data_IF_889288081118
#
_entry.id   IF_889288081118
#
_cell.length_a   1.000
_cell.length_b   1.000
_cell.length_c   1.000
_cell.angle_alpha   90.00
_cell.angle_beta   90.00
_cell.angle_gamma   90.00
#
_symmetry.space_group_name_H-M   'P 1'
#
loop_
_entity.id
_entity.type
_entity.pdbx_description
1 polymer ?
#
# COMPACT_ATOMS: atom_id res chain seq x y z
N UNK A 1 14.61 -28.12 -1.45
CA UNK A 1 14.10 -27.58 -0.48
C UNK A 1 14.40 -26.14 -0.76
N UNK A 2 13.79 -25.38 -1.42
CA UNK A 2 14.34 -24.35 -2.42
C UNK A 2 14.27 -22.91 -1.67
N UNK A 3 15.17 -22.34 -1.65
CA UNK A 3 14.87 -20.99 -1.62
C UNK A 3 14.13 -19.56 -1.83
N UNK A 4 13.21 -20.44 -2.96
CA UNK A 4 11.38 -19.75 -3.01
C UNK A 4 11.13 -19.82 -1.63
N UNK A 5 10.79 -21.02 -1.15
CA UNK A 5 9.80 -21.02 0.10
C UNK A 5 10.34 -20.10 0.90
N UNK A 6 11.40 -20.34 1.10
CA UNK A 6 12.38 -19.05 1.83
C UNK A 6 11.87 -17.72 2.10
N UNK A 7 11.83 -17.32 0.47
CA UNK A 7 11.57 -15.55 0.08
C UNK A 7 10.08 -15.82 0.74
N UNK A 8 9.22 -16.68 0.27
CA UNK A 8 7.57 -16.81 0.33
C UNK A 8 7.01 -16.50 1.94
N UNK A 9 8.14 -17.47 2.64
CA UNK A 9 8.29 -17.06 4.18
C UNK A 9 8.49 -15.59 4.67
N UNK A 10 9.36 -15.75 4.63
CA UNK A 10 9.73 -14.33 4.96
C UNK A 10 8.80 -12.72 4.23
N UNK A 11 7.82 -13.14 3.07
CA UNK A 11 7.48 -11.79 3.13
C UNK A 11 6.18 -11.72 3.52
N UNK A 12 5.67 -13.19 4.15
CA UNK A 12 4.30 -13.55 4.64
C UNK A 12 4.69 -13.39 6.25
N UNK A 13 5.83 -13.83 6.94
CA UNK A 13 6.39 -13.05 8.25
C UNK A 13 6.41 -11.46 8.36
N UNK A 14 6.91 -10.54 7.43
CA UNK A 14 6.76 -9.42 7.55
C UNK A 14 4.87 -8.90 7.44
N UNK A 15 4.34 -9.38 5.95
CA UNK A 15 3.13 -9.12 6.26
C UNK A 15 2.30 -8.99 7.53
N UNK A 16 2.64 -10.08 8.14
CA UNK A 16 1.95 -9.82 9.43
C UNK A 16 2.39 -8.97 10.56
N UNK A 17 3.14 -8.57 10.59
CA UNK A 17 3.54 -7.32 11.53
C UNK A 17 3.87 -6.22 11.09
N UNK A 18 3.22 -5.55 9.76
CA UNK A 18 3.14 -4.47 8.77
C UNK A 18 1.52 -4.33 9.01
N UNK A 19 0.33 -5.07 9.36
CA UNK A 19 -0.82 -5.08 9.10
C UNK A 19 -1.89 -3.83 10.08
N UNK A 20 -0.57 -3.37 11.16
CA UNK A 20 -0.93 -2.28 12.37
C UNK A 20 -0.39 -1.10 11.55
N UNK A 21 -2.22 -0.31 11.36
CA UNK A 21 -2.75 1.23 10.87
C UNK A 21 -1.15 2.05 9.17
N UNK A 22 -2.09 1.76 8.64
CA UNK A 22 -2.23 2.80 7.54
C UNK A 22 -0.72 2.60 6.51
N UNK A 23 -1.02 1.56 5.53
CA UNK A 23 -0.46 1.43 4.51
C UNK A 23 -1.26 1.54 3.59
N UNK A 24 -1.26 2.73 2.24
CA UNK A 24 -1.76 2.40 1.32
C UNK A 24 -1.53 1.89 -0.05
N UNK A 25 -2.67 1.38 -0.19
CA UNK A 25 -2.59 0.23 -0.98
C UNK A 25 -1.87 0.33 -2.43
N UNK A 26 -2.20 2.02 -2.66
CA UNK A 26 -1.66 2.27 -4.00
C UNK A 26 0.23 2.41 -4.05
N UNK A 27 0.74 2.60 -2.66
CA UNK A 27 2.20 2.86 -2.88
C UNK A 27 2.98 1.23 -2.62
N UNK A 28 2.05 0.08 -1.65
CA UNK A 28 2.29 -1.46 -1.81
C UNK A 28 2.56 -2.04 -3.24
N UNK A 29 1.82 -1.90 -4.18
CA UNK A 29 1.32 -1.84 -5.52
C UNK A 29 2.64 -1.51 -6.25
N UNK A 30 3.18 -0.39 -5.85
CA UNK A 30 3.97 0.65 -6.55
C UNK A 30 5.35 0.47 -6.43
N UNK A 31 5.37 0.21 -5.31
CA UNK A 31 6.53 -0.65 -4.66
C UNK A 31 6.90 -2.16 -5.23
N UNK A 32 6.10 -3.29 -5.16
CA UNK A 32 5.79 -4.43 -5.60
C UNK A 32 5.78 -4.68 -7.42
N UNK A 33 5.47 -3.32 -7.90
CA UNK A 33 5.06 -3.11 -9.37
C UNK A 33 7.44 -3.03 -10.13
N UNK A 34 7.78 -2.07 -8.92
CA UNK A 34 9.39 -1.47 -9.17
C UNK A 34 10.23 -2.91 -9.30
N UNK A 35 9.65 -3.75 -7.44
CA UNK A 35 10.54 -4.93 -7.71
C UNK A 35 10.53 -5.82 -8.84
N UNK A 36 9.13 -5.89 -9.40
CA UNK A 36 9.37 -7.04 -10.35
C UNK A 36 9.76 -6.48 -11.47
N UNK A 37 10.27 -5.09 -12.11
CA UNK A 37 10.88 -4.75 -12.90
C UNK A 37 12.37 -4.48 -12.63
N UNK A 38 12.94 -4.89 -11.07
CA UNK A 38 14.18 -4.90 -10.89
C UNK A 38 14.61 -6.58 -11.20
N UNK A 39 13.45 -7.10 -11.08
CA UNK A 39 13.64 -9.10 -11.30
C UNK A 39 13.86 -9.55 -13.02
N UNK A 40 12.88 -8.49 -13.73
CA UNK A 40 12.96 -8.51 -15.19
C UNK A 40 14.97 -8.55 -15.60
N UNK A 41 14.72 -7.13 -14.99
CA UNK A 41 16.10 -6.38 -15.49
C UNK A 41 17.66 -7.59 -14.84
N UNK A 42 17.37 -8.39 -13.97
CA UNK A 42 17.89 -9.36 -13.64
C UNK A 42 18.28 -10.73 -14.01
N UNK A 43 17.26 -11.12 -14.34
CA UNK A 43 17.20 -12.55 -15.53
C UNK A 43 17.71 -12.35 -17.14
N UNK A 44 17.59 -10.25 -17.11
CA UNK A 44 18.13 -10.11 -18.60
C UNK A 44 19.83 -10.17 -18.46
N UNK A 45 20.25 -9.51 -17.74
CA UNK A 45 21.42 -9.69 -17.06
C UNK A 45 22.07 -10.81 -17.16
N UNK A 46 21.37 -11.84 -16.18
CA UNK A 46 21.45 -13.33 -16.55
C UNK A 46 21.66 -14.36 -17.86
N UNK A 47 20.61 -13.93 -18.21
CA UNK A 47 20.91 -13.89 -19.32
C UNK A 47 21.47 -13.76 -20.55
N UNK A 48 22.31 -12.38 -20.36
CA UNK A 48 23.60 -12.06 -21.07
C UNK A 48 25.00 -12.43 -20.22
N UNK A 49 25.11 -13.06 -19.29
CA UNK A 49 26.42 -13.82 -18.82
C UNK A 49 26.12 -15.10 -19.39
N UNK A 50 25.08 -15.67 -19.44
CA UNK A 50 25.04 -17.17 -20.31
C UNK A 50 25.54 -16.67 -21.71
N UNK A 51 25.10 -16.06 -22.22
CA UNK A 51 25.35 -15.86 -23.88
C UNK A 51 26.77 -15.71 -23.95
N UNK A 52 27.26 -15.02 -23.09
CA UNK A 52 28.93 -14.27 -22.68
C UNK A 52 29.36 -15.73 -22.97
N UNK A 53 29.32 -16.48 -21.55
CA UNK A 53 29.68 -17.95 -21.26
C UNK A 53 29.78 -18.88 -22.58
N UNK A 54 28.59 -18.99 -23.36
CA UNK A 54 28.47 -19.48 -24.17
C UNK A 54 29.14 -19.16 -25.28
N UNK A 55 29.60 -17.64 -25.35
CA UNK A 55 30.42 -17.49 -26.91
C UNK A 55 32.02 -17.31 -26.55
N UNK A 56 32.64 -17.86 -25.01
CA UNK A 56 33.39 -17.88 -24.63
C UNK A 56 33.90 -19.02 -25.47
N UNK A 57 32.86 -20.10 -24.73
CA UNK A 57 33.45 -21.85 -25.31
C UNK A 57 33.21 -22.04 -26.70
N UNK A 58 32.61 -21.31 -27.93
CA UNK A 58 32.51 -21.22 -29.14
C UNK A 58 33.74 -20.93 -29.53
N UNK A 59 34.31 -19.68 -28.99
CA UNK A 59 35.83 -19.25 -28.98
C UNK A 59 36.94 -20.11 -28.84
N UNK A 60 36.66 -21.04 -27.68
CA UNK A 60 38.06 -21.87 -27.36
C UNK A 60 37.62 -23.46 -28.58
N UNK A 61 36.50 -23.46 -29.03
CA UNK A 61 36.67 -24.61 -29.77
C UNK A 61 37.16 -24.32 -31.15
N UNK A 62 36.97 -22.81 -31.88
CA UNK A 62 37.52 -22.50 -33.01
C UNK A 62 38.92 -22.09 -32.76
N UNK A 63 39.39 -22.48 -31.82
CA UNK A 63 41.18 -22.18 -31.89
C UNK A 63 41.64 -23.73 -31.91
N UNK A 64 40.37 -24.79 -31.19
CA UNK A 64 40.96 -26.13 -31.20
C UNK A 64 41.12 -26.59 -32.47
N UNK A 65 39.63 -26.18 -33.17
CA UNK A 65 39.29 -26.44 -34.75
C UNK A 65 40.44 -26.07 -35.80
N UNK A 66 40.98 -24.57 -35.91
CA UNK A 66 42.01 -24.18 -36.64
C UNK A 66 43.62 -25.19 -35.86
N UNK A 67 43.51 -25.62 -34.67
CA UNK A 67 45.02 -26.74 -34.05
C UNK A 67 44.61 -27.51 -34.96
N UNK A 68 43.84 -28.50 -34.65
CA UNK A 68 43.41 -30.19 -35.66
C UNK A 68 43.93 -29.86 -37.16
N UNK A 69 43.34 -28.66 -37.89
CA UNK A 69 43.24 -28.03 -38.98
C UNK A 69 44.92 -28.18 -39.40
N UNK A 70 45.62 -27.52 -38.27
CA UNK A 70 47.68 -27.52 -38.48
C UNK A 70 47.56 -28.47 -38.20
N UNK A 71 47.56 -29.53 -37.39
CA UNK A 71 47.99 -30.60 -36.90
C UNK A 71 47.89 -31.74 -38.10
N UNK A 72 46.55 -31.65 -38.69
CA UNK A 72 46.43 -32.37 -40.01
C UNK A 72 47.26 -32.15 -41.31
N UNK A 73 47.84 -30.74 -41.66
CA UNK A 73 48.68 -30.28 -42.53
C UNK A 73 50.02 -30.79 -42.10
N UNK A 74 50.50 -30.78 -41.17
CA UNK A 74 51.71 -31.44 -40.18
C UNK A 74 51.58 -32.71 -40.78
N UNK A 75 50.81 -33.83 -39.91
CA UNK A 75 50.63 -34.86 -40.34
C UNK A 75 50.95 -35.55 -41.70
N UNK A 76 50.25 -34.93 -42.74
CA UNK A 76 50.69 -34.93 -44.10
C UNK A 76 51.70 -34.66 -44.38
N UNK A 77 52.87 -33.52 -43.97
CA UNK A 77 53.78 -33.51 -44.65
C UNK A 77 55.07 -34.20 -43.93
N UNK A 78 54.98 -34.62 -42.59
CA UNK A 78 55.88 -35.48 -42.01
C UNK A 78 56.00 -36.90 -43.28
N UNK A 79 54.78 -37.61 -43.17
CA UNK A 79 54.38 -38.76 -44.45
C UNK A 79 55.00 -38.41 -45.66
N UNK A 80 55.05 -37.14 -46.37
CA UNK A 80 55.19 -36.88 -47.09
C UNK A 80 57.03 -37.22 -47.06
N UNK A 81 57.64 -36.52 -46.13
CA UNK A 81 58.79 -36.62 -45.66
C UNK A 81 59.36 -37.95 -45.65
N UNK A 82 58.72 -38.98 -45.19
CA UNK A 82 59.09 -40.31 -44.13
C UNK A 82 59.37 -40.42 -43.12
N UNK A 83 58.65 -39.52 -42.40
CA UNK A 83 59.21 -39.04 -40.86
C UNK A 83 57.71 -39.90 -40.52
N UNK A 84 57.06 -40.53 -40.14
CA UNK A 84 56.02 -41.52 -39.90
C UNK A 84 56.28 -41.28 -38.57
N UNK A 85 57.20 -41.56 -37.63
CA UNK A 85 57.43 -41.17 -36.11
C UNK A 85 56.59 -39.08 -35.75
N UNK A 86 56.89 -38.58 -36.56
CA UNK A 86 56.07 -37.07 -36.56
C UNK A 86 55.03 -37.25 -36.79
N UNK A 87 54.76 -37.75 -38.01
CA UNK A 87 53.12 -37.79 -38.66
C UNK A 87 52.40 -38.79 -37.73
N UNK A 88 53.13 -39.70 -36.31
CA UNK A 88 52.00 -40.28 -35.30
C UNK A 88 51.92 -39.59 -34.35
N UNK A 89 53.07 -38.83 -33.73
CA UNK A 89 52.95 -38.06 -32.66
C UNK A 89 51.74 -36.38 -33.43
N UNK A 90 51.52 -36.12 -34.23
CA UNK A 90 50.67 -35.02 -34.93
C UNK A 90 49.12 -35.49 -34.84
N UNK A 91 48.97 -37.13 -34.86
CA UNK A 91 47.88 -37.80 -35.05
C UNK A 91 47.18 -37.75 -33.92
N UNK A 92 48.36 -37.98 -33.37
CA UNK A 92 47.78 -38.10 -31.66
C UNK A 92 47.39 -37.11 -30.55
N UNK A 93 48.05 -35.96 -31.14
CA UNK A 93 47.93 -34.32 -30.71
C UNK A 93 46.47 -33.62 -31.20
N UNK A 94 46.21 -34.34 -32.85
CA UNK A 94 45.09 -34.20 -33.29
C UNK A 94 43.45 -34.74 -32.44
N UNK A 95 43.69 -36.24 -31.85
CA UNK A 95 42.99 -36.86 -31.83
C UNK A 95 42.44 -35.90 -30.33
N UNK A 96 43.54 -35.70 -29.65
CA UNK A 96 43.19 -35.28 -28.18
C UNK A 96 42.48 -34.09 -28.63
N UNK A 97 42.97 -32.88 -29.17
CA UNK A 97 41.46 -31.44 -29.65
C UNK A 97 40.73 -32.32 -30.24
N UNK A 98 40.24 -33.31 -31.02
CA UNK A 98 39.31 -33.75 -31.27
C UNK A 98 38.41 -34.20 -30.09
N UNK A 99 38.75 -35.02 -29.09
CA UNK A 99 38.05 -35.56 -27.92
C UNK A 99 37.48 -33.91 -27.36
N UNK A 100 38.37 -33.29 -27.01
CA UNK A 100 38.30 -32.00 -26.62
C UNK A 100 37.66 -31.04 -27.20
N UNK A 101 37.12 -30.70 -28.56
CA UNK A 101 35.83 -30.38 -29.07
C UNK A 101 34.62 -31.10 -28.98
N UNK A 102 34.84 -32.20 -29.15
CA UNK A 102 33.59 -32.89 -28.52
C UNK A 102 33.16 -32.85 -27.03
N UNK A 103 33.74 -32.34 -26.43
CA UNK A 103 33.61 -31.58 -24.90
C UNK A 103 32.89 -30.38 -24.80
N UNK A 104 33.96 -29.63 -25.66
CA UNK A 104 32.97 -28.71 -26.28
C UNK A 104 31.98 -27.72 -26.71
N UNK A 105 31.40 -28.85 -27.60
CA UNK A 105 30.15 -28.95 -28.16
C UNK A 105 29.38 -29.39 -27.55
N UNK A 106 29.16 -30.36 -26.34
CA UNK A 106 28.36 -30.60 -25.36
C UNK A 106 27.67 -29.46 -24.60
N UNK A 107 28.75 -28.81 -24.01
CA UNK A 107 29.01 -27.76 -22.83
C UNK A 107 28.46 -26.42 -23.45
N UNK A 108 28.38 -26.00 -24.74
CA UNK A 108 27.91 -25.09 -25.48
C UNK A 108 26.36 -25.63 -26.14
N UNK A 109 25.75 -26.88 -26.23
CA UNK A 109 24.48 -27.07 -26.57
C UNK A 109 23.87 -27.09 -24.79
N UNK A 110 24.34 -27.61 -23.92
CA UNK A 110 24.07 -27.06 -22.77
C UNK A 110 23.53 -25.76 -22.19
N UNK A 111 24.39 -25.02 -22.19
CA UNK A 111 24.38 -23.50 -22.13
C UNK A 111 23.36 -23.01 -23.67
N UNK A 112 23.27 -23.18 -24.47
CA UNK A 112 22.31 -22.84 -25.17
C UNK A 112 20.86 -23.11 -24.76
N UNK A 113 20.24 -24.51 -24.43
CA UNK A 113 19.39 -25.25 -23.67
C UNK A 113 19.34 -24.09 -22.34
N UNK A 114 20.06 -23.86 -21.34
CA UNK A 114 19.96 -22.95 -20.08
C UNK A 114 18.92 -21.21 -20.61
N UNK A 115 20.28 -21.13 -21.92
CA UNK A 115 19.98 -19.42 -22.51
C UNK A 115 18.21 -19.46 -23.07
N UNK A 116 17.72 -20.67 -23.52
CA UNK A 116 16.58 -20.28 -24.22
C UNK A 116 15.57 -20.96 -22.90
N UNK A 117 16.08 -21.10 -22.03
CA UNK A 117 15.29 -21.67 -20.53
C UNK A 117 15.01 -20.29 -19.75
N UNK A 118 16.15 -19.62 -19.93
CA UNK A 118 16.35 -17.97 -19.24
C UNK A 118 15.18 -17.22 -20.11
N UNK A 119 15.32 -17.34 -21.66
CA UNK A 119 14.58 -16.27 -22.16
C UNK A 119 13.05 -16.53 -22.85
N UNK A 120 12.83 -17.57 -22.11
CA UNK A 120 10.92 -18.05 -22.00
C UNK A 120 11.04 -17.88 -20.76
N UNK A 121 11.75 -17.66 -19.83
CA UNK A 121 11.05 -17.59 -18.70
C UNK A 121 10.85 -15.56 -17.90
N UNK A 122 12.17 -15.04 -18.44
CA UNK A 122 12.04 -13.27 -18.95
C UNK A 122 10.79 -13.07 -19.93
N UNK A 123 10.41 -13.58 -20.80
CA UNK A 123 8.99 -13.80 -21.59
C UNK A 123 7.89 -13.90 -20.61
N UNK A 124 7.72 -14.75 -19.84
CA UNK A 124 6.41 -14.99 -19.16
C UNK A 124 6.83 -13.95 -18.00
N UNK A 125 7.99 -14.12 -17.35
CA UNK A 125 7.81 -12.54 -16.37
C UNK A 125 7.25 -11.41 -16.99
N UNK A 126 8.12 -10.75 -18.46
CA UNK A 126 7.37 -9.79 -18.56
C UNK A 126 5.93 -9.58 -19.15
N UNK A 127 5.37 -10.51 -19.18
CA UNK A 127 4.07 -10.58 -19.65
C UNK A 127 2.94 -10.75 -18.30
N UNK A 128 3.85 -11.30 -17.30
CA UNK A 128 2.84 -11.12 -15.88
C UNK A 128 3.04 -9.47 -14.93
N UNK A 129 4.09 -9.23 -15.63
CA UNK A 129 4.41 -8.01 -15.56
C UNK A 129 3.29 -6.59 -15.64
N UNK A 130 3.17 -6.72 -17.48
CA UNK A 130 2.02 -6.34 -17.73
C UNK A 130 0.76 -6.59 -17.21
N UNK A 131 -0.03 -7.64 -17.17
CA UNK A 131 -1.13 -8.13 -16.54
C UNK A 131 -0.87 -7.15 -14.73
N UNK A 132 0.01 -7.04 -14.08
CA UNK A 132 0.04 -7.09 -12.75
C UNK A 132 0.14 -5.03 -13.00
N UNK A 133 0.44 -4.41 -14.17
CA UNK A 133 0.25 -2.66 -14.01
C UNK A 133 -0.96 -2.69 -14.32
N UNK A 134 -2.00 -3.12 -15.14
CA UNK A 134 -3.21 -3.16 -15.25
C UNK A 134 -3.76 -3.52 -14.10
N UNK A 135 -3.74 -4.42 -13.49
CA UNK A 135 -4.79 -4.92 -12.06
C UNK A 135 -4.19 -3.89 -11.47
N UNK A 136 -2.76 -2.85 -11.16
CA UNK A 136 -2.40 -2.08 -10.16
C UNK A 136 -3.17 -0.68 -10.22
N UNK A 137 -3.00 -0.18 -11.73
CA UNK A 137 -3.97 1.18 -11.88
C UNK A 137 -5.55 0.89 -11.76
N UNK A 138 -5.73 -0.43 -12.31
CA UNK A 138 -7.58 -0.81 -11.51
C UNK A 138 -7.95 -0.72 -10.08
N UNK A 139 -7.15 -1.11 -9.54
CA UNK A 139 -6.92 -0.92 -7.99
C UNK A 139 -6.66 0.46 -7.69
N UNK A 140 -5.71 0.99 -7.76
CA UNK A 140 -5.77 2.10 -7.60
C UNK A 140 -6.94 3.15 -7.68
N UNK A 141 -7.57 3.11 -8.92
CA UNK A 141 -8.60 3.64 -9.10
C UNK A 141 -9.67 3.05 -8.48
N UNK A 142 -10.48 2.54 -8.53
CA UNK A 142 -11.09 1.58 -7.37
C UNK A 142 -10.71 2.05 -5.84
N UNK A 143 -10.10 2.00 -5.36
CA UNK A 143 -9.40 2.33 -4.13
C UNK A 143 -10.01 4.25 -3.96
N UNK A 144 -9.45 4.83 -4.57
CA UNK A 144 -9.42 6.06 -4.51
C UNK A 144 -11.43 6.90 -5.11
N UNK A 145 -11.76 5.83 -5.53
CA UNK A 145 -13.12 6.22 -5.81
C UNK A 145 -14.03 5.67 -4.49
N UNK A 146 -13.55 4.54 -4.07
CA UNK A 146 -13.98 4.02 -2.87
C UNK A 146 -14.44 5.29 -1.75
N UNK A 147 -12.86 5.81 -1.63
CA UNK A 147 -12.02 7.04 -0.92
C UNK A 147 -13.61 8.17 -0.68
N UNK A 148 -13.00 8.33 -2.21
CA UNK A 148 -14.19 9.53 -2.41
C UNK A 148 -15.25 9.67 -2.14
N UNK A 149 -16.28 8.27 -2.15
CA UNK A 149 -17.20 7.96 -1.49
C UNK A 149 -17.51 7.81 -0.04
N UNK A 150 -16.39 7.14 0.70
CA UNK A 150 -16.22 7.81 2.63
C UNK A 150 -16.47 8.69 2.61
N UNK A 151 -15.94 9.85 2.06
CA UNK A 151 -15.52 11.31 2.22
C UNK A 151 -16.83 12.13 2.07
N UNK A 152 -17.52 11.89 1.01
CA UNK A 152 -18.44 12.13 0.75
C UNK A 152 -20.09 11.64 1.37
N UNK A 153 -19.98 10.23 1.93
CA UNK A 153 -20.63 9.87 2.75
C UNK A 153 -20.73 10.43 4.35
N UNK A 154 -19.12 10.68 4.50
CA UNK A 154 -19.05 11.41 6.05
C UNK A 154 -19.32 13.26 6.09
N UNK A 155 -19.25 13.52 5.14
CA UNK A 155 -19.57 15.00 4.33
C UNK A 155 -21.63 14.96 4.71
N UNK A 156 -21.88 14.55 4.17
CA UNK A 156 -23.26 14.13 4.12
C UNK A 156 -23.74 13.66 5.20
N UNK A 157 -23.53 13.08 6.31
CA UNK A 157 -23.76 12.31 7.58
C UNK A 157 -23.14 13.46 8.39
N UNK A 158 -22.38 14.29 8.33
CA UNK A 158 -22.20 15.38 9.25
C UNK A 158 -22.82 16.55 8.37
N UNK A 159 -23.35 16.68 7.62
CA UNK A 159 -24.51 17.62 7.72
C UNK A 159 -25.46 17.54 7.91
N UNK A 160 -25.83 16.30 8.39
CA UNK A 160 -27.28 15.80 8.33
C UNK A 160 -27.02 16.05 9.95
N UNK A 161 -26.24 15.31 10.66
CA UNK A 161 -25.94 15.91 12.15
C UNK A 161 -26.37 17.50 12.53
N UNK A 162 -25.63 18.08 12.00
CA UNK A 162 -25.56 20.02 11.79
C UNK A 162 -26.89 20.88 11.68
N UNK A 163 -27.73 19.59 10.64
CA UNK A 163 -28.44 20.75 10.32
C UNK A 163 -29.90 20.08 11.04
N UNK A 164 -29.66 18.58 11.45
CA UNK A 164 -30.44 18.00 12.70
C UNK A 164 -30.65 19.10 13.79
N UNK A 165 -29.47 19.53 14.22
CA UNK A 165 -29.42 20.18 15.43
C UNK A 165 -29.72 21.94 15.06
N UNK A 166 -29.99 22.64 13.83
CA UNK A 166 -30.22 23.54 13.46
C UNK A 166 -31.84 23.36 13.19
N UNK A 167 -32.68 22.33 13.37
CA UNK A 167 -33.93 21.91 13.19
C UNK A 167 -34.79 22.60 14.65
N UNK A 168 -33.79 21.57 15.55
CA UNK A 168 -34.25 21.59 17.06
C UNK A 168 -34.31 22.92 17.54
N UNK A 169 -33.08 23.99 17.25
CA UNK A 169 -33.27 25.33 17.78
C UNK A 169 -34.44 26.05 17.17
N UNK A 170 -34.83 26.07 15.65
CA UNK A 170 -35.77 26.83 14.84
C UNK A 170 -36.73 26.11 15.82
N UNK A 171 -37.10 24.84 16.35
CA UNK A 171 -38.36 24.85 16.80
C UNK A 171 -38.55 25.30 18.22
N UNK A 172 -37.31 25.11 19.13
CA UNK A 172 -37.27 25.81 20.32
C UNK A 172 -37.89 26.98 20.38
N UNK A 173 -37.40 28.05 19.61
CA UNK A 173 -37.08 29.30 18.89
C UNK A 173 -39.19 29.36 18.74
N UNK A 174 -39.76 29.16 18.10
CA UNK A 174 -41.12 28.74 17.50
C UNK A 174 -41.55 28.33 18.74
N UNK A 175 -41.51 27.62 19.69
CA UNK A 175 -42.25 27.16 20.94
C UNK A 175 -42.31 28.87 21.97
N UNK A 176 -40.55 29.07 21.89
CA UNK A 176 -40.91 30.06 22.82
C UNK A 176 -41.84 31.73 22.19
N UNK A 177 -41.55 31.45 21.28
CA UNK A 177 -42.36 33.02 20.13
C UNK A 177 -43.93 32.56 20.86
N UNK A 178 -44.61 31.26 20.35
CA UNK A 178 -45.65 30.97 20.68
C UNK A 178 -45.99 31.17 21.68
N UNK A 179 -45.35 31.06 22.86
CA UNK A 179 -45.45 30.96 24.55
C UNK A 179 -45.62 32.74 24.42
N UNK A 180 -44.79 33.33 24.38
CA UNK A 180 -44.34 34.52 24.50
C UNK A 180 -45.73 35.56 23.62
N UNK A 181 -46.66 35.19 22.60
CA UNK A 181 -47.54 35.49 21.87
C UNK A 181 -48.72 35.02 23.20
N UNK A 182 -48.90 33.54 23.09
CA UNK A 182 -49.86 33.52 23.89
C UNK A 182 -50.04 34.18 25.47
N UNK A 183 -49.55 34.38 26.16
CA UNK A 183 -48.92 35.24 27.34
C UNK A 183 -49.04 36.84 27.26
N UNK A 184 -48.91 37.19 25.99
CA UNK A 184 -49.07 38.74 25.10
C UNK A 184 -50.65 38.88 25.36
N UNK A 185 -51.49 37.69 24.32
CA UNK A 185 -52.35 37.88 24.33
C UNK A 185 -53.48 37.49 25.65
N UNK A 186 -52.75 36.72 26.29
CA UNK A 186 -53.41 37.20 28.02
C UNK A 186 -53.16 38.00 28.84
N UNK A 187 -52.67 38.70 28.43
CA UNK A 187 -52.12 40.31 28.95
C UNK A 187 -53.02 41.18 28.96
N UNK A 188 -53.07 40.93 27.22
CA UNK A 188 -54.02 42.09 26.44
C UNK A 188 -55.71 41.90 26.75
N UNK A 189 -55.94 40.48 26.90
CA UNK A 189 -57.36 40.25 27.50
C UNK A 189 -57.35 40.25 29.34
N UNK A 190 -56.43 40.53 29.81
CA UNK A 190 -56.29 40.72 31.18
C UNK A 190 -56.46 42.68 31.46
N UNK A 191 -55.81 43.20 30.58
CA UNK A 191 -56.14 44.53 30.23
C UNK A 191 -57.59 44.73 29.87
N UNK A 192 -58.10 44.28 28.58
CA UNK A 192 -59.61 44.46 28.10
C UNK A 192 -60.62 43.89 29.18
N UNK A 193 -60.12 42.97 30.42
CA UNK A 193 -61.19 42.87 30.94
C UNK A 193 -61.40 43.76 32.58
N UNK A 194 -60.36 44.82 32.42
CA UNK A 194 -60.25 45.79 33.23
C UNK A 194 -59.73 45.22 34.93
N UNK A 195 -59.01 44.22 34.55
CA UNK A 195 -58.41 43.44 35.67
C UNK A 195 -57.00 44.03 36.42
N UNK A 196 -56.28 45.13 35.65
CA UNK A 196 -55.74 45.68 35.72
C UNK A 196 -55.77 47.23 36.56
N UNK A 197 -57.00 47.61 36.71
CA UNK A 197 -57.42 48.85 37.33
C UNK A 197 -57.41 48.93 38.80
N UNK A 198 -56.84 47.49 39.09
CA UNK A 198 -57.05 47.30 40.79
C UNK A 198 -55.56 47.21 41.15
N UNK A 199 -54.28 47.57 41.12
CA UNK A 199 -52.94 47.82 40.92
C UNK A 199 -52.79 49.47 40.44
N UNK A 200 -53.41 50.46 41.59
CA UNK A 200 -53.24 51.67 41.83
C UNK A 200 -53.71 52.03 42.96
N UNK A 201 -53.05 51.88 44.31
CA UNK A 201 -53.06 52.37 45.67
C UNK A 201 -53.04 51.97 46.49
N UNK A 202 -51.72 51.51 47.73
CA UNK A 202 -51.30 51.99 48.97
C UNK A 202 -51.71 50.87 49.63
N UNK A 203 -51.11 50.08 50.61
CA UNK A 203 -50.99 49.54 51.66
C UNK A 203 -51.00 48.29 52.40
N UNK A 204 -50.95 47.51 51.73
CA UNK A 204 -50.52 46.01 51.48
C UNK A 204 -49.46 45.47 51.81
N UNK A 205 -48.01 45.81 51.32
CA UNK A 205 -46.64 45.45 51.08
C UNK A 205 -45.88 46.33 52.17
N UNK A 206 -46.26 47.00 52.93
CA UNK A 206 -45.80 47.59 54.09
C UNK A 206 -46.19 46.62 55.37
N UNK A 207 -47.39 46.21 54.96
CA UNK A 207 -47.81 45.06 56.20
C UNK A 207 -47.15 43.47 56.60
N UNK A 208 -46.74 43.15 54.80
CA UNK A 208 -46.28 41.53 55.08
C UNK A 208 -44.36 42.05 54.94
N UNK A 209 -43.93 42.95 54.76
CA UNK A 209 -42.51 43.37 55.03
C UNK A 209 -42.11 43.41 56.78
N UNK A 210 -42.92 43.64 57.13
CA UNK A 210 -43.10 43.89 58.59
C UNK A 210 -43.12 42.11 59.56
N UNK A 211 -43.47 40.75 59.01
CA UNK A 211 -43.69 39.76 59.12
C UNK A 211 -42.28 38.68 58.82
N UNK A 212 -41.08 38.87 57.60
CA UNK A 212 -39.94 38.67 57.46
C UNK A 212 -38.95 38.39 57.70
N UNK A 213 -38.67 39.44 59.05
CA UNK A 213 -37.30 39.81 59.48
C UNK A 213 -37.41 39.90 61.26
N UNK A 214 -38.03 38.42 61.93
CA UNK A 214 -36.94 37.76 62.54
C UNK A 214 -38.22 36.12 62.82
N UNK A 215 -37.45 35.48 62.09
CA UNK A 215 -36.35 34.10 63.00
C UNK A 215 -35.97 33.17 62.27
N UNK A 216 -34.60 33.02 62.04
CA UNK A 216 -33.38 31.56 61.60
C UNK A 216 -34.32 31.18 60.20
N UNK A 217 -33.37 31.09 59.80
CA UNK A 217 -31.50 30.63 59.90
C UNK A 217 -30.80 30.64 58.86
N UNK A 218 -29.83 31.36 58.93
CA UNK A 218 -28.55 31.79 58.16
C UNK A 218 -27.66 30.29 58.57
N UNK A 219 -27.67 29.69 59.08
CA UNK A 219 -27.11 28.63 59.50
C UNK A 219 -27.44 27.10 58.34
N UNK A 220 -28.17 27.35 57.58
CA UNK A 220 -28.56 25.96 56.19
C UNK A 220 -27.58 26.34 55.04
N UNK A 221 -27.76 27.32 54.82
CA UNK A 221 -26.97 27.99 53.52
C UNK A 221 -25.13 27.69 53.86
N UNK A 222 -24.93 28.00 55.04
CA UNK A 222 -23.10 27.64 55.39
C UNK A 222 -22.55 26.27 55.59
N UNK A 223 -23.83 25.69 55.43
CA UNK A 223 -23.55 23.75 55.59
C UNK A 223 -23.76 23.13 54.33
N UNK A 224 -24.67 23.89 53.22
CA UNK A 224 -24.49 23.51 51.68
C UNK A 224 -23.33 23.59 51.28
N UNK A 225 -22.77 24.88 51.50
CA UNK A 225 -21.26 25.50 50.86
C UNK A 225 -20.42 24.95 51.49
N UNK A 226 -20.17 24.57 52.65
CA UNK A 226 -19.36 23.72 53.34
C UNK A 226 -18.97 21.67 52.96
N UNK A 227 -20.51 21.41 52.68
CA UNK A 227 -20.25 20.26 51.70
C UNK A 227 -19.84 20.48 50.56
N UNK A 228 -19.90 21.37 49.53
CA UNK A 228 -19.61 21.63 48.08
C UNK A 228 -17.82 22.05 48.13
N UNK A 229 -17.03 22.22 49.30
CA UNK A 229 -16.14 22.60 49.45
C UNK A 229 -15.13 21.20 50.06
N UNK A 230 -15.27 20.40 50.42
CA UNK A 230 -14.88 19.54 51.57
C UNK A 230 -14.68 18.01 51.32
N UNK A 231 -14.77 17.66 50.32
CA UNK A 231 -14.00 16.83 49.57
C UNK A 231 -13.90 17.01 47.79
#
# INVERSE_FOLDING_TARGET
MGLFTRMELMVRSKANKLLDRHEDPREILDYSYQKQLELVQQVKRSVATVVTAKKRLELQKVKLEQNTQKLDRQAKDAISSGRDDLARLALERKKSNTIEIESLIMQINEQELEQQKLIETERKLSAKITAFRTKKETIKAQYTAAEAQVKVKEAVTGISEEMADVGFAIQRAEDKTEGMRAKSSALDEMVELGALDEIGGDDDIERELRKVQTTAGVDDDLARLKAEMGK
#
